data_IF_500057538691
#
_entry.id   IF_500057538691
#
_cell.length_a   1.000
_cell.length_b   1.000
_cell.length_c   1.000
_cell.angle_alpha   90.00
_cell.angle_beta   90.00
_cell.angle_gamma   90.00
#
_symmetry.space_group_name_H-M   'P 1'
#
loop_
_entity.id
_entity.type
_entity.pdbx_description
1 polymer ?
#
# COMPACT_ATOMS: atom_id res chain seq x y z
N UNK A 1 13.24 15.53 -17.47
CA UNK A 1 12.18 15.09 -16.62
C UNK A 1 13.20 13.70 -15.97
N UNK A 2 13.64 13.68 -14.74
CA UNK A 2 14.37 12.60 -14.28
C UNK A 2 13.58 11.41 -13.92
N UNK A 3 13.30 10.50 -14.97
CA UNK A 3 12.63 9.15 -14.35
C UNK A 3 13.72 8.75 -13.42
N UNK A 4 13.22 9.04 -12.24
CA UNK A 4 13.29 8.07 -11.11
C UNK A 4 13.15 6.89 -11.05
N UNK A 5 13.75 5.51 -11.36
CA UNK A 5 13.86 4.54 -11.48
C UNK A 5 13.33 3.81 -9.97
N UNK A 6 11.95 3.29 -10.27
CA UNK A 6 11.54 2.73 -9.33
C UNK A 6 12.33 2.15 -8.51
N UNK A 7 12.01 2.18 -7.07
CA UNK A 7 13.31 1.30 -6.30
C UNK A 7 12.55 -0.12 -6.13
N UNK A 8 12.88 -1.35 -6.43
CA UNK A 8 12.51 -2.12 -6.06
C UNK A 8 13.75 -3.73 -5.69
N UNK A 9 12.39 -3.73 -4.60
CA UNK A 9 13.59 -5.20 -3.60
C UNK A 9 13.43 -6.62 -4.32
N UNK A 10 14.25 -7.47 -3.91
CA UNK A 10 14.53 -9.08 -4.28
C UNK A 10 12.94 -9.28 -3.12
N UNK A 11 12.63 -10.09 -3.52
CA UNK A 11 11.72 -10.74 -2.53
C UNK A 11 11.56 -11.69 -1.75
N UNK A 12 13.46 -12.37 -1.75
CA UNK A 12 13.53 -13.41 -0.98
C UNK A 12 15.01 -12.90 -0.35
N UNK A 13 15.87 -11.88 -0.83
CA UNK A 13 16.68 -11.21 -0.05
C UNK A 13 16.41 -9.56 0.79
N UNK A 14 15.09 -8.45 0.00
CA UNK A 14 15.16 -7.41 0.46
C UNK A 14 13.62 -7.38 0.90
N UNK A 15 13.08 -8.14 1.46
CA UNK A 15 11.38 -8.17 1.61
C UNK A 15 10.84 -7.43 3.24
N UNK A 16 12.29 -7.45 3.76
CA UNK A 16 11.91 -6.99 5.11
C UNK A 16 12.12 -5.20 4.69
N UNK A 17 13.15 -4.92 4.11
CA UNK A 17 13.48 -3.68 3.32
C UNK A 17 12.33 -3.02 3.09
N UNK A 18 11.81 -3.58 1.96
CA UNK A 18 10.40 -3.11 1.40
C UNK A 18 9.53 -2.94 2.72
N UNK A 19 9.15 -4.09 3.27
CA UNK A 19 8.22 -3.94 4.51
C UNK A 19 8.35 -2.47 5.41
N UNK A 20 9.41 -2.46 6.00
CA UNK A 20 9.54 -1.44 6.59
C UNK A 20 9.51 -0.04 5.40
N UNK A 21 9.95 -0.02 4.31
CA UNK A 21 9.18 1.28 3.55
C UNK A 21 8.38 1.39 3.39
N UNK A 22 7.07 0.37 3.22
CA UNK A 22 5.92 0.40 3.31
C UNK A 22 4.89 0.63 4.14
N UNK A 23 5.56 0.24 5.47
CA UNK A 23 5.13 0.63 7.22
C UNK A 23 5.12 2.24 7.30
N UNK A 24 6.82 2.62 7.09
CA UNK A 24 6.95 3.86 7.14
C UNK A 24 5.94 4.83 6.27
N UNK A 25 5.60 4.70 5.40
CA UNK A 25 4.64 5.33 4.25
C UNK A 25 3.26 5.53 5.00
N UNK A 26 2.80 4.65 5.42
CA UNK A 26 1.72 4.35 5.95
C UNK A 26 1.05 4.91 7.90
N UNK A 27 2.81 4.84 8.32
CA UNK A 27 2.54 5.77 9.38
C UNK A 27 2.43 7.20 9.36
N UNK A 28 3.06 7.93 8.44
CA UNK A 28 3.45 9.00 7.74
C UNK A 28 1.67 9.49 7.58
N UNK A 29 1.13 8.96 7.35
CA UNK A 29 -0.78 9.34 6.93
C UNK A 29 -1.25 9.36 8.35
N UNK A 30 -0.81 8.41 9.47
CA UNK A 30 -1.70 8.05 10.12
C UNK A 30 -2.15 7.40 10.06
N UNK A 31 -2.67 5.82 9.15
CA UNK A 31 -2.49 4.90 8.84
C UNK A 31 -3.54 3.92 9.67
N UNK A 32 -2.71 3.61 10.91
CA UNK A 32 -2.91 2.87 11.72
C UNK A 32 -3.55 3.31 13.35
N UNK A 33 -3.43 4.63 13.41
CA UNK A 33 -4.13 5.09 14.63
C UNK A 33 -5.76 5.25 14.73
N UNK A 34 -6.14 4.65 15.61
CA UNK A 34 -7.63 4.32 15.85
C UNK A 34 -8.35 5.38 16.67
N UNK A 35 -6.97 5.65 17.57
CA UNK A 35 -7.54 6.78 19.06
C UNK A 35 -6.98 7.76 18.87
N UNK A 36 -7.88 9.12 19.37
CA UNK A 36 -7.99 10.39 19.44
C UNK A 36 -6.92 10.64 20.54
N UNK A 37 -5.90 9.19 21.52
CA UNK A 37 -4.89 9.63 22.16
C UNK A 37 -3.52 9.18 21.10
N UNK A 38 -3.17 8.76 19.72
CA UNK A 38 -2.58 8.79 18.82
C UNK A 38 -1.94 7.65 19.21
N UNK A 39 -2.49 6.30 19.96
CA UNK A 39 -1.83 5.18 19.86
C UNK A 39 -1.81 4.09 18.63
N UNK A 40 -1.22 3.09 18.28
CA UNK A 40 -1.33 2.50 17.23
C UNK A 40 -2.98 1.61 17.47
N UNK A 41 -3.51 1.02 16.22
CA UNK A 41 -4.18 -0.46 16.44
C UNK A 41 -3.65 -1.34 16.07
N UNK A 42 -3.78 -2.21 17.07
CA UNK A 42 -3.32 -3.48 16.45
C UNK A 42 -3.62 -4.44 15.26
N UNK A 43 -5.06 -4.00 15.43
CA UNK A 43 -6.06 -4.74 14.51
C UNK A 43 -5.76 -4.25 12.86
N UNK A 44 -5.42 -2.98 13.16
CA UNK A 44 -4.84 -1.87 11.61
C UNK A 44 -3.41 -2.71 10.98
N UNK A 45 -2.41 -2.49 12.27
CA UNK A 45 -1.13 -3.27 12.02
C UNK A 45 -1.41 -4.59 11.34
N UNK A 46 -2.38 -5.89 11.93
CA UNK A 46 -2.33 -6.84 11.56
C UNK A 46 -2.92 -6.81 10.04
N UNK A 47 -3.83 -6.21 9.72
CA UNK A 47 -4.91 -5.70 8.37
C UNK A 47 -3.37 -5.19 7.07
N UNK A 48 -2.69 -3.97 7.65
CA UNK A 48 -1.15 -3.70 6.62
C UNK A 48 -0.37 -4.52 6.38
N UNK A 49 -0.24 -5.67 7.70
CA UNK A 49 0.65 -7.01 7.24
C UNK A 49 0.00 -7.78 6.30
N UNK A 50 -1.47 -8.20 6.23
CA UNK A 50 -1.40 -8.84 5.72
C UNK A 50 -2.15 -8.22 4.31
N UNK A 51 -1.79 -6.83 4.42
CA UNK A 51 -2.23 -6.41 2.78
C UNK A 51 -0.61 -6.44 2.19
N UNK A 52 0.43 -6.27 3.20
CA UNK A 52 1.45 -6.64 2.70
C UNK A 52 1.43 -7.68 1.34
N UNK A 53 1.65 -8.70 2.42
CA UNK A 53 1.40 -10.28 2.03
C UNK A 53 0.91 -10.42 1.08
N UNK A 54 -0.48 -10.36 0.87
CA UNK A 54 -1.41 -10.19 -0.29
C UNK A 54 -0.71 -9.78 -1.36
N UNK A 55 -0.09 -8.63 -1.61
CA UNK A 55 0.43 -7.66 -2.62
C UNK A 55 1.62 -8.75 -3.27
N UNK A 56 2.88 -8.82 -2.25
CA UNK A 56 3.64 -10.03 -2.71
C UNK A 56 3.51 -10.90 -3.54
N UNK A 57 1.80 -11.42 -2.49
CA UNK A 57 1.54 -12.81 -3.39
C UNK A 57 1.30 -12.85 -4.95
N UNK A 58 0.45 -10.96 -5.13
CA UNK A 58 -0.07 -11.20 -6.68
C UNK A 58 1.31 -10.68 -7.77
N UNK A 59 2.66 -10.07 -7.42
CA UNK A 59 3.62 -9.91 -7.70
C UNK A 59 3.83 -10.89 -7.90
N UNK A 60 4.30 -12.27 -7.10
CA UNK A 60 5.06 -13.59 -7.55
C UNK A 60 4.17 -14.17 -8.40
N UNK A 61 2.82 -14.17 -8.03
CA UNK A 61 1.74 -15.10 -9.28
C UNK A 61 1.62 -14.35 -10.55
N UNK A 62 2.74 -13.40 -10.81
CA UNK A 62 2.62 -12.48 -12.33
C UNK A 62 3.97 -13.07 -12.60
N UNK A 63 4.76 -13.75 -11.54
CA UNK A 63 5.92 -14.39 -12.19
C UNK A 63 7.33 -13.55 -12.12
N UNK A 64 7.15 -12.07 -11.40
CA UNK A 64 8.08 -11.21 -10.80
C UNK A 64 8.79 -11.58 -9.51
N UNK A 65 9.89 -11.79 -9.16
CA UNK A 65 10.79 -11.53 -8.16
C UNK A 65 11.02 -10.60 -7.03
N UNK A 66 10.96 -9.64 -8.25
CA UNK A 66 11.10 -8.05 -7.34
C UNK A 66 9.83 -7.70 -7.25
N UNK A 67 9.89 -6.73 -6.22
CA UNK A 67 8.77 -5.45 -6.37
C UNK A 67 9.37 -4.14 -5.47
N UNK A 68 8.14 -3.38 -5.70
CA UNK A 68 8.74 -2.20 -5.08
C UNK A 68 7.41 -1.60 -4.22
N UNK A 69 7.46 -0.13 -3.68
CA UNK A 69 6.21 0.42 -3.47
C UNK A 69 5.18 1.06 -4.49
N UNK A 70 5.41 0.83 -6.00
CA UNK A 70 4.31 0.88 -6.29
C UNK A 70 3.66 0.10 -6.78
N UNK A 71 3.75 -1.37 -6.70
CA UNK A 71 3.62 -2.54 -6.75
C UNK A 71 2.27 -2.35 -5.43
N UNK A 72 2.48 -2.37 -4.52
CA UNK A 72 1.77 -2.17 -2.99
C UNK A 72 0.59 -1.72 -3.38
N UNK A 73 1.31 0.22 -4.16
CA UNK A 73 0.19 0.96 -4.80
C UNK A 73 -1.30 1.03 -5.22
N UNK A 74 -0.24 -0.15 -6.36
CA UNK A 74 -1.24 -0.49 -7.58
C UNK A 74 -1.99 -1.13 -7.02
N UNK A 75 -1.88 -2.54 -6.00
CA UNK A 75 -2.51 -3.17 -5.65
C UNK A 75 -3.75 -2.59 -4.60
N UNK A 76 -3.18 -1.48 -3.25
CA UNK A 76 -4.60 -0.76 -2.77
C UNK A 76 -5.16 -0.52 -3.45
N UNK A 77 -5.08 0.38 -4.52
CA UNK A 77 -5.72 1.07 -5.58
C UNK A 77 -6.24 0.23 -6.26
N UNK A 78 -6.03 -0.96 -6.51
CA UNK A 78 -7.55 -2.52 -7.00
C UNK A 78 -7.98 -2.94 -5.95
N UNK A 79 -7.75 -2.66 -5.06
CA UNK A 79 -8.34 -3.43 -3.78
C UNK A 79 -9.46 -1.99 -3.04
N UNK A 80 -9.46 -1.02 -3.46
CA UNK A 80 -10.09 0.05 -3.36
C UNK A 80 -11.06 0.17 -4.39
N UNK A 81 -10.79 0.09 -5.80
CA UNK A 81 -11.83 -0.25 -6.87
C UNK A 81 -12.51 -1.55 -6.64
N UNK A 82 -12.06 -2.46 -5.82
CA UNK A 82 -13.48 -3.50 -5.81
C UNK A 82 -14.40 -3.32 -4.43
N UNK A 83 -13.61 -2.34 -3.21
CA UNK A 83 -14.71 -1.54 -2.18
C UNK A 83 -15.44 -0.71 -2.96
N UNK A 84 -15.24 0.18 -4.26
CA UNK A 84 -16.15 1.24 -4.95
C UNK A 84 -16.98 0.39 -5.31
N UNK A 85 -16.61 -0.65 -6.30
CA UNK A 85 -17.79 -1.76 -6.84
C UNK A 85 -18.86 -2.26 -6.18
N UNK A 86 -18.35 -2.44 -4.70
CA UNK A 86 -19.25 -3.00 -3.84
C UNK A 86 -20.13 -1.85 -2.85
N UNK A 87 -20.04 -0.68 -3.00
CA UNK A 87 -20.17 0.79 -2.36
C UNK A 87 -19.88 0.95 -0.99
N UNK A 88 -18.36 0.26 -0.80
CA UNK A 88 -17.93 0.21 0.72
C UNK A 88 -17.16 1.97 0.55
N UNK A 89 -17.53 2.80 0.16
CA UNK A 89 -16.70 4.18 0.06
C UNK A 89 -15.89 4.21 0.83
N UNK A 90 -16.05 4.15 1.96
CA UNK A 90 -14.62 4.56 3.33
C UNK A 90 -13.93 3.52 3.30
N UNK A 91 -13.99 2.28 2.73
CA UNK A 91 -12.72 1.56 2.92
C UNK A 91 -12.07 1.90 1.54
N UNK A 92 -12.65 2.13 0.34
CA UNK A 92 -12.26 2.51 -0.56
C UNK A 92 -11.25 4.21 -0.30
N UNK A 93 -11.71 4.64 0.02
CA UNK A 93 -11.10 5.76 0.47
C UNK A 93 -10.15 5.59 1.23
N UNK A 94 -9.77 4.99 2.20
CA UNK A 94 -8.65 4.35 3.15
C UNK A 94 -7.39 3.69 2.13
N UNK A 95 -8.11 2.85 1.03
CA UNK A 95 -7.46 2.46 0.33
C UNK A 95 -6.47 2.87 -0.37
N UNK A 96 -7.18 4.10 -1.21
CA UNK A 96 -6.34 5.22 -2.08
C UNK A 96 -5.70 6.19 -1.69
N UNK A 97 -5.82 6.09 0.00
CA UNK A 97 -5.32 7.20 0.59
C UNK A 97 -3.80 6.12 0.87
N UNK A 98 -3.82 5.32 1.16
CA UNK A 98 -2.57 4.29 1.17
C UNK A 98 -1.94 3.81 0.16
N UNK A 99 -2.35 4.09 -1.23
CA UNK A 99 -2.10 3.73 -2.59
C UNK A 99 -1.46 5.21 -3.13
N UNK A 100 -1.97 6.62 -2.62
CA UNK A 100 -0.90 8.21 -2.54
C UNK A 100 0.35 8.07 -1.75
N UNK A 101 0.33 6.95 -0.43
CA UNK A 101 1.21 7.28 0.31
C UNK A 101 2.43 6.70 0.15
N UNK A 102 1.96 5.46 -0.44
CA UNK A 102 2.81 4.51 -0.92
C UNK A 102 3.62 4.96 -2.69
N UNK A 103 3.01 6.07 -3.24
CA UNK A 103 3.70 6.83 -4.80
C UNK A 103 2.22 7.82 -4.77
N UNK A 104 3.46 9.32 -4.69
CA UNK A 104 2.40 10.04 -4.41
C UNK A 104 2.65 11.05 -5.71
N UNK A 105 3.02 10.24 -6.45
CA UNK A 105 3.27 11.04 -7.86
C UNK A 105 2.07 10.34 -9.01
N UNK A 106 1.34 9.43 -8.29
CA UNK A 106 0.29 9.12 -9.65
C UNK A 106 -0.85 10.24 -9.31
N UNK A 107 -1.35 10.40 -10.37
CA UNK A 107 -2.50 11.42 -10.36
C UNK A 107 -4.08 10.51 -10.23
N UNK A 108 -3.95 9.33 -10.73
CA UNK A 108 -5.08 8.53 -10.84
C UNK A 108 -5.39 7.92 -9.29
N UNK A 109 -4.30 7.56 -8.59
CA UNK A 109 -4.81 7.29 -6.94
C UNK A 109 -5.45 8.52 -6.24
N UNK A 110 -5.07 10.11 -6.21
CA UNK A 110 -5.64 10.87 -6.42
C UNK A 110 -7.47 11.38 -7.01
N UNK A 111 -7.61 10.89 -8.47
CA UNK A 111 -8.94 11.12 -8.98
C UNK A 111 -9.52 10.12 -8.33
N UNK A 112 -9.25 8.55 -7.63
CA UNK A 112 -10.16 7.39 -7.65
C UNK A 112 -10.57 7.73 -5.80
N UNK A 113 -9.60 8.69 -5.09
CA UNK A 113 -10.39 8.96 -4.00
C UNK A 113 -11.63 9.31 -3.67
#
# INVERSE_FOLDING_TARGET
SEGQAEETFDLDHAGDELFAKFYAALDEINFFKASPAGAEDPDQLSKASQFFDDALLVVRKSGRKVAGLVDLAEFFKSKGNDFMRSKQHLKAVELYTGAIALSRKNAIYYCNR
#
